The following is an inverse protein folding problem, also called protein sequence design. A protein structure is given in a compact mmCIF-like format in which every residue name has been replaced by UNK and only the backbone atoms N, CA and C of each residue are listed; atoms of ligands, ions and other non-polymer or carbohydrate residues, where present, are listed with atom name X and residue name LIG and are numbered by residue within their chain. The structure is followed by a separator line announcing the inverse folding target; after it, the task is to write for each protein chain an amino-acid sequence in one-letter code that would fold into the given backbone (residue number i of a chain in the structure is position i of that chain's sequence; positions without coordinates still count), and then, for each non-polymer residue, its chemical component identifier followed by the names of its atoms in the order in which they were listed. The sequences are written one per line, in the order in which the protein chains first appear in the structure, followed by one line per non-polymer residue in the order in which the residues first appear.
data_IF_128456929603
#
_entry.id   IF_128456929603
#
_cell.length_a   1.000
_cell.length_b   1.000
_cell.length_c   1.000
_cell.angle_alpha   90.00
_cell.angle_beta   90.00
_cell.angle_gamma   90.00
#
_symmetry.space_group_name_H-M   'P 1'
#
loop_
_entity.id
_entity.type
_entity.pdbx_description
1 polymer ?
#
# COMPACT_ATOMS: atom_id res chain seq x y z
N UNK A 1 -4.28 -24.42 64.83
CA UNK A 1 -3.41 -23.06 65.24
C UNK A 1 -2.57 -22.86 64.27
N UNK A 2 -1.84 -21.36 64.05
CA UNK A 2 -0.67 -20.75 63.49
C UNK A 2 -0.32 -21.54 62.23
N UNK A 3 -1.39 -20.17 61.70
CA UNK A 3 -0.94 -19.03 60.71
C UNK A 3 0.45 -19.54 59.18
N UNK A 4 0.20 -18.63 58.33
CA UNK A 4 0.61 -18.96 57.00
C UNK A 4 1.69 -17.62 56.81
N UNK A 5 2.89 -17.77 55.99
CA UNK A 5 4.00 -16.80 55.72
C UNK A 5 3.71 -16.30 54.41
N UNK A 6 4.17 -15.09 54.58
CA UNK A 6 4.21 -13.94 53.57
C UNK A 6 5.52 -13.63 53.31
N UNK A 7 5.64 -13.42 52.05
CA UNK A 7 7.19 -12.60 51.47
C UNK A 7 6.67 -12.78 50.33
N UNK A 8 6.08 -11.23 49.62
CA UNK A 8 6.57 -9.99 49.74
C UNK A 8 8.06 -9.66 49.07
N UNK A 9 7.89 -9.66 47.58
CA UNK A 9 9.00 -8.77 46.75
C UNK A 9 8.59 -7.49 46.38
N UNK A 10 8.27 -6.11 46.59
CA UNK A 10 8.00 -5.28 46.32
C UNK A 10 8.67 -4.56 44.59
N UNK A 11 8.13 -4.04 43.39
CA UNK A 11 9.16 -3.47 42.60
C UNK A 11 7.56 -2.20 42.44
N UNK A 12 7.82 -0.80 42.42
CA UNK A 12 6.83 0.14 42.78
C UNK A 12 7.09 0.79 41.50
N UNK A 13 6.14 1.03 40.44
CA UNK A 13 6.07 1.88 39.38
C UNK A 13 4.48 2.51 39.65
N UNK A 14 4.29 4.00 39.94
CA UNK A 14 2.90 4.55 39.88
C UNK A 14 2.75 5.02 38.36
N UNK A 15 1.84 4.38 36.96
CA UNK A 15 1.38 5.39 36.53
C UNK A 15 -0.04 6.27 36.37
N UNK A 16 -0.33 7.02 36.44
CA UNK A 16 -1.37 8.16 36.47
C UNK A 16 -2.43 8.40 35.54
N UNK A 17 -3.68 8.68 36.16
CA UNK A 17 -5.09 9.53 34.91
C UNK A 17 -4.87 8.33 33.96
N UNK A 18 -6.28 8.24 33.81
CA UNK A 18 -7.72 9.01 33.31
C UNK A 18 -8.38 8.32 31.84
N UNK A 19 -9.35 7.54 31.89
CA UNK A 19 -10.13 7.59 32.21
C UNK A 19 -11.47 8.94 31.87
N UNK A 20 -12.20 7.98 30.86
CA UNK A 20 -13.52 8.50 30.29
C UNK A 20 -14.32 7.22 29.82
N UNK A 21 -15.09 6.75 30.26
CA UNK A 21 -16.83 6.04 29.95
C UNK A 21 -17.87 6.98 29.56
N UNK A 22 -17.96 6.98 28.42
CA UNK A 22 -19.30 7.32 27.65
C UNK A 22 -20.43 7.35 28.21
N UNK A 23 -20.80 8.69 28.51
CA UNK A 23 -22.81 8.97 28.47
C UNK A 23 -22.61 10.62 27.70
N UNK A 24 -23.33 10.53 26.68
CA UNK A 24 -24.16 10.30 25.75
C UNK A 24 -25.57 11.61 25.25
N UNK A 25 -25.75 12.01 24.15
CA UNK A 25 -27.02 13.22 23.87
C UNK A 25 -26.29 14.44 23.94
N UNK A 26 -26.85 15.61 22.90
CA UNK A 26 -27.20 15.22 21.69
C UNK A 26 -26.82 16.55 20.81
N UNK A 27 -27.22 16.67 19.39
CA UNK A 27 -27.44 16.03 18.47
C UNK A 27 -26.80 16.43 16.77
N UNK A 28 -27.05 15.33 15.97
CA UNK A 28 -27.00 16.00 14.32
C UNK A 28 -25.48 16.33 14.03
N UNK A 29 -24.68 15.30 12.76
CA UNK A 29 -25.23 14.93 11.84
C UNK A 29 -24.12 14.07 10.55
N UNK A 30 -24.58 12.95 10.34
CA UNK A 30 -23.85 12.38 9.68
C UNK A 30 -22.47 11.90 8.90
N UNK A 31 -22.47 10.65 8.55
CA UNK A 31 -21.41 9.98 8.04
C UNK A 31 -19.96 9.32 8.47
N UNK A 32 -20.85 7.68 8.69
CA UNK A 32 -19.45 7.08 9.00
C UNK A 32 -18.27 6.49 7.71
N UNK A 33 -17.02 6.86 8.46
CA UNK A 33 -15.93 6.07 8.03
C UNK A 33 -15.24 5.20 8.95
N UNK A 34 -15.20 3.96 8.61
CA UNK A 34 -14.21 3.11 8.94
C UNK A 34 -13.78 1.96 8.31
N UNK A 35 -12.51 2.06 7.89
CA UNK A 35 -10.73 1.65 8.80
C UNK A 35 -11.42 0.62 9.53
N UNK A 36 -10.64 -0.91 8.71
CA UNK A 36 -10.49 -2.00 9.62
C UNK A 36 -9.66 -1.99 10.06
N UNK A 37 -9.26 -2.68 11.33
CA UNK A 37 -7.85 -3.05 12.15
C UNK A 37 -6.87 -3.60 11.99
N UNK A 38 -5.96 -3.85 11.96
CA UNK A 38 -4.74 -4.60 11.86
C UNK A 38 -4.67 -4.58 13.12
N UNK A 39 -3.93 -6.01 13.98
CA UNK A 39 -3.92 -6.27 14.85
C UNK A 39 -2.68 -6.87 14.50
N UNK A 40 -1.54 -6.43 15.37
CA UNK A 40 -0.25 -6.69 15.57
C UNK A 40 0.09 -7.84 16.45
N UNK A 41 0.94 -9.00 16.13
CA UNK A 41 1.55 -9.86 17.03
C UNK A 41 2.92 -9.20 16.19
N UNK A 42 4.06 -10.00 16.75
CA UNK A 42 5.31 -9.23 16.94
C UNK A 42 6.15 -10.69 17.34
N UNK A 43 7.53 -11.38 16.65
CA UNK A 43 8.97 -12.22 17.19
C UNK A 43 9.06 -12.73 16.53
N UNK A 44 10.47 -13.10 15.77
CA UNK A 44 11.72 -12.17 16.26
C UNK A 44 12.54 -12.45 15.17
N UNK A 45 13.74 -11.42 15.29
CA UNK A 45 15.09 -11.55 14.34
C UNK A 45 15.87 -12.59 14.10
N UNK A 46 16.58 -12.18 13.01
CA UNK A 46 18.16 -12.51 12.90
C UNK A 46 18.59 -11.83 12.65
N UNK A 47 19.87 -11.45 13.36
CA UNK A 47 20.45 -10.03 13.39
C UNK A 47 21.61 -10.43 12.09
N UNK A 48 21.68 -9.21 11.64
CA UNK A 48 23.22 -8.84 10.96
C UNK A 48 23.38 -7.18 9.82
N UNK A 49 23.99 -6.66 11.26
CA UNK A 49 23.87 -5.22 10.87
C UNK A 49 25.65 -5.08 10.21
N UNK A 50 24.90 -4.40 8.98
CA UNK A 50 26.07 -3.08 8.84
C UNK A 50 24.99 -2.05 7.95
N UNK A 51 24.78 -0.91 8.30
CA UNK A 51 24.84 0.30 8.04
C UNK A 51 24.82 0.48 6.75
N UNK A 52 24.21 1.00 5.83
CA UNK A 52 24.14 2.24 4.79
C UNK A 52 23.26 3.05 5.74
N UNK A 53 23.90 4.23 5.66
CA UNK A 53 22.65 6.04 5.26
C UNK A 53 21.68 5.87 4.86
N UNK A 54 20.64 6.48 6.14
CA UNK A 54 19.63 6.89 5.62
C UNK A 54 19.62 8.14 4.93
N UNK A 55 20.44 8.50 3.28
CA UNK A 55 19.63 9.07 2.32
C UNK A 55 18.19 9.08 1.87
N UNK A 56 18.02 10.27 2.86
CA UNK A 56 16.14 10.93 2.25
C UNK A 56 16.53 11.37 0.48
N UNK A 57 16.54 10.48 -0.39
CA UNK A 57 16.36 10.04 -1.55
C UNK A 57 14.70 11.01 -1.79
N UNK A 58 14.85 12.38 -2.00
CA UNK A 58 14.15 12.68 -2.64
C UNK A 58 13.62 12.12 -4.01
N UNK A 59 12.88 11.57 -4.13
CA UNK A 59 11.99 11.14 -5.58
C UNK A 59 11.84 12.59 -6.42
N UNK A 60 13.28 13.31 -7.06
CA UNK A 60 13.15 14.23 -8.13
C UNK A 60 12.18 13.60 -9.36
N UNK A 61 11.28 14.33 -9.92
CA UNK A 61 10.75 13.76 -11.12
C UNK A 61 11.41 14.06 -12.10
N UNK A 62 11.92 12.97 -12.85
CA UNK A 62 12.52 13.63 -14.33
C UNK A 62 11.95 13.59 -15.37
N UNK A 63 12.19 15.28 -16.03
CA UNK A 63 11.42 15.31 -16.79
C UNK A 63 11.86 15.33 -18.17
N UNK A 64 11.33 15.06 -19.76
CA UNK A 64 12.07 15.21 -20.95
C UNK A 64 11.13 16.56 -21.76
N UNK A 65 11.88 17.85 -21.72
CA UNK A 65 10.89 18.92 -22.49
C UNK A 65 11.32 19.08 -24.08
N UNK A 66 11.84 17.85 -24.42
CA UNK A 66 12.22 17.89 -25.80
C UNK A 66 10.82 17.11 -26.57
N UNK A 67 10.14 16.43 -25.79
CA UNK A 67 9.28 14.85 -25.48
C UNK A 67 7.83 15.78 -25.79
N UNK A 68 6.53 15.61 -26.71
CA UNK A 68 5.56 16.51 -26.94
C UNK A 68 4.72 15.22 -25.72
N UNK A 69 4.38 16.17 -25.23
CA UNK A 69 3.00 15.48 -23.59
C UNK A 69 1.77 15.00 -24.09
N UNK A 70 1.40 13.52 -24.04
CA UNK A 70 0.26 13.08 -24.02
C UNK A 70 -1.47 13.99 -24.07
N UNK A 71 -0.88 15.05 -23.14
CA UNK A 71 -1.82 16.24 -22.97
C UNK A 71 -1.29 17.43 -22.74
N UNK A 72 -1.75 18.41 -23.35
CA UNK A 72 -1.43 19.92 -23.30
C UNK A 72 -1.34 20.43 -22.36
N UNK A 73 0.04 21.01 -21.70
CA UNK A 73 0.03 21.90 -20.07
C UNK A 73 0.82 20.94 -19.04
N UNK A 74 0.51 19.46 -19.95
CA UNK A 74 1.77 18.85 -18.78
C UNK A 74 2.98 18.65 -19.13
N UNK A 75 4.02 18.36 -18.10
CA UNK A 75 5.31 17.78 -18.23
C UNK A 75 5.36 16.69 -18.88
N UNK A 76 6.24 16.21 -19.83
CA UNK A 76 6.81 14.39 -19.96
C UNK A 76 7.62 13.77 -19.21
N UNK A 77 7.43 13.14 -19.11
CA UNK A 77 8.39 12.32 -17.98
C UNK A 77 9.61 11.39 -19.08
N UNK A 78 10.82 11.67 -18.43
CA UNK A 78 11.93 11.16 -19.12
C UNK A 78 12.12 9.70 -18.69
N UNK A 79 11.55 8.92 -18.37
CA UNK A 79 11.72 7.27 -18.28
C UNK A 79 10.28 7.10 -17.94
N UNK A 80 9.55 6.37 -18.47
CA UNK A 80 8.05 6.07 -19.01
C UNK A 80 7.98 4.72 -18.76
N UNK A 81 8.45 3.94 -19.05
CA UNK A 81 9.60 2.31 -18.89
C UNK A 81 9.47 1.93 -16.89
N UNK A 82 9.62 2.82 -16.29
CA UNK A 82 9.99 3.04 -15.14
C UNK A 82 8.73 2.33 -14.21
N UNK A 83 9.09 1.47 -13.42
CA UNK A 83 7.63 0.93 -12.49
C UNK A 83 7.14 1.46 -11.17
N UNK A 84 8.37 3.03 -10.73
CA UNK A 84 7.55 3.66 -9.88
C UNK A 84 6.85 4.91 -10.42
N UNK A 85 7.28 5.19 -12.13
CA UNK A 85 6.82 6.23 -12.76
C UNK A 85 5.75 6.89 -11.75
N UNK A 86 5.81 8.54 -12.31
CA UNK A 86 4.67 9.25 -11.17
C UNK A 86 3.59 9.82 -12.34
N UNK A 87 2.33 8.98 -13.01
CA UNK A 87 1.70 9.72 -14.20
C UNK A 87 0.36 10.48 -13.51
N UNK A 88 0.45 11.95 -12.90
CA UNK A 88 -0.55 12.53 -12.96
C UNK A 88 -1.46 13.54 -13.32
N UNK A 89 -2.05 14.85 -12.90
CA UNK A 89 -2.27 15.86 -13.43
C UNK A 89 -1.58 17.47 -14.04
N UNK A 90 0.04 16.82 -13.64
CA UNK A 90 1.36 17.52 -13.91
C UNK A 90 2.20 16.58 -14.96
N UNK A 91 2.31 15.34 -14.86
CA UNK A 91 3.71 14.83 -15.65
C UNK A 91 2.39 13.34 -16.39
N UNK A 92 3.05 14.08 -17.57
CA UNK A 92 2.02 12.89 -18.35
C UNK A 92 3.55 11.86 -19.13
N UNK A 93 3.11 10.60 -19.35
CA UNK A 93 3.49 10.09 -20.47
C UNK A 93 3.96 10.75 -21.72
N UNK A 94 5.09 10.32 -22.77
CA UNK A 94 4.84 10.72 -23.97
C UNK A 94 4.04 10.22 -25.01
N UNK A 95 3.27 11.51 -25.90
CA UNK A 95 1.94 11.30 -27.09
C UNK A 95 1.90 9.51 -27.21
N UNK A 96 3.49 9.00 -27.86
CA UNK A 96 3.56 7.90 -28.77
C UNK A 96 3.93 7.08 -27.73
N UNK A 97 3.73 7.03 -26.47
CA UNK A 97 4.00 6.25 -25.40
C UNK A 97 3.43 4.65 -25.58
N UNK A 98 3.81 3.61 -26.07
CA UNK A 98 3.08 2.06 -25.77
C UNK A 98 4.49 1.31 -25.33
N UNK A 99 4.31 0.64 -23.95
CA UNK A 99 5.11 -0.42 -23.57
C UNK A 99 5.29 -1.58 -24.38
N UNK A 100 6.43 -2.36 -24.83
CA UNK A 100 6.51 -3.12 -25.41
C UNK A 100 6.19 -5.00 -24.99
N UNK A 101 6.20 -5.05 -23.38
CA UNK A 101 5.95 -6.04 -22.72
C UNK A 101 4.44 -6.35 -22.52
N UNK A 102 3.14 -5.70 -23.31
CA UNK A 102 1.96 -5.65 -23.17
C UNK A 102 1.20 -7.09 -23.32
N UNK A 103 0.52 -8.22 -22.51
CA UNK A 103 0.31 -9.23 -22.14
C UNK A 103 -1.41 -9.25 -21.95
N UNK A 104 -1.60 -10.33 -22.38
CA UNK A 104 -3.26 -10.69 -21.54
C UNK A 104 -3.01 -11.52 -20.11
N UNK A 105 -3.20 -11.17 -18.89
CA UNK A 105 -2.51 -11.52 -17.87
C UNK A 105 -4.03 -12.82 -17.83
N UNK A 106 -3.34 -13.85 -16.94
CA UNK A 106 -4.46 -15.19 -16.42
C UNK A 106 -5.44 -15.12 -16.03
N UNK A 107 -6.08 -14.07 -15.34
CA UNK A 107 -7.26 -13.88 -14.42
C UNK A 107 -8.33 -13.79 -15.38
N UNK A 108 -9.25 -14.02 -14.55
CA UNK A 108 -11.15 -13.91 -14.81
C UNK A 108 -11.34 -12.37 -15.04
N UNK A 109 -12.04 -12.11 -15.68
CA UNK A 109 -12.76 -10.84 -15.93
C UNK A 109 -14.04 -10.83 -16.07
N UNK A 110 -14.57 -9.71 -15.67
CA UNK A 110 -16.20 -9.06 -16.37
C UNK A 110 -16.97 -9.44 -17.42
N UNK A 111 -15.76 -9.33 -18.24
CA UNK A 111 -16.06 -9.42 -20.12
C UNK A 111 -14.91 -10.65 -20.83
N UNK A 112 -15.54 -10.88 -21.99
CA UNK A 112 -14.72 -12.22 -22.19
C UNK A 112 -13.97 -11.43 -23.52
N UNK A 113 -13.98 -10.44 -23.89
CA UNK A 113 -13.60 -10.09 -25.31
C UNK A 113 -11.84 -10.11 -24.71
N UNK A 114 -11.18 -9.93 -26.34
CA UNK A 114 -9.15 -9.76 -25.69
C UNK A 114 -9.62 -8.53 -26.78
N UNK A 115 -9.39 -7.57 -25.46
CA UNK A 115 -9.23 -6.04 -26.24
C UNK A 115 -7.95 -5.58 -25.71
N UNK A 116 -7.81 -4.18 -25.85
CA UNK A 116 -6.60 -3.68 -25.47
C UNK A 116 -6.55 -3.42 -23.72
N UNK A 117 -8.03 -2.91 -23.14
CA UNK A 117 -8.09 -2.88 -21.81
C UNK A 117 -8.22 -3.76 -20.80
N UNK A 118 -7.91 -5.02 -21.04
CA UNK A 118 -6.89 -6.34 -21.08
C UNK A 118 -5.87 -6.62 -20.44
N UNK A 119 -4.66 -6.01 -21.67
CA UNK A 119 -3.33 -6.04 -21.62
C UNK A 119 -2.72 -5.30 -20.50
N UNK A 120 -1.96 -5.66 -20.19
CA UNK A 120 -1.08 -4.93 -18.78
C UNK A 120 0.32 -5.28 -19.01
N UNK A 121 1.55 -4.54 -18.99
CA UNK A 121 3.11 -4.84 -18.69
C UNK A 121 3.32 -6.10 -18.54
N UNK A 122 4.26 -6.90 -18.45
CA UNK A 122 4.21 -8.52 -17.93
C UNK A 122 4.53 -8.84 -16.96
N UNK A 123 5.47 -7.49 -15.72
CA UNK A 123 5.23 -7.80 -14.67
C UNK A 123 4.14 -7.18 -13.44
N UNK A 124 3.31 -6.54 -13.85
CA UNK A 124 2.38 -6.25 -13.28
C UNK A 124 1.30 -7.52 -13.63
N UNK A 125 1.06 -8.20 -14.99
CA UNK A 125 0.60 -9.01 -15.34
C UNK A 125 0.67 -10.61 -14.18
N UNK A 126 1.98 -10.62 -14.14
CA UNK A 126 2.44 -11.76 -13.35
C UNK A 126 2.25 -11.72 -11.82
N UNK A 127 2.03 -10.51 -11.42
CA UNK A 127 1.99 -10.10 -9.92
C UNK A 127 0.44 -10.05 -9.65
N UNK A 128 -0.48 -9.41 -10.88
CA UNK A 128 -1.94 -9.58 -10.76
C UNK A 128 -2.58 -11.20 -10.63
N UNK A 129 -1.76 -12.18 -11.55
CA UNK A 129 -1.88 -13.81 -11.74
C UNK A 129 -1.82 -14.23 -9.99
N UNK A 130 -0.51 -13.73 -9.31
CA UNK A 130 -0.24 -13.86 -7.97
C UNK A 130 -1.25 -13.41 -6.96
N UNK A 131 -1.56 -12.24 -7.18
CA UNK A 131 -2.71 -11.72 -6.44
C UNK A 131 -4.14 -12.52 -6.21
N UNK A 132 -4.69 -13.24 -7.44
CA UNK A 132 -5.53 -13.53 -7.50
C UNK A 132 -5.21 -15.17 -7.13
N UNK A 133 -4.30 -15.60 -7.43
CA UNK A 133 -4.13 -17.24 -6.75
C UNK A 133 -3.88 -17.23 -5.17
N UNK A 134 -3.84 -15.71 -4.83
CA UNK A 134 -3.69 -15.50 -3.09
C UNK A 134 -4.87 -15.70 -2.63
N UNK A 135 -5.73 -14.76 -3.12
CA UNK A 135 -7.23 -14.57 -2.57
C UNK A 135 -8.49 -15.60 -3.00
N UNK A 136 -8.01 -16.53 -3.89
CA UNK A 136 -8.88 -17.94 -4.21
C UNK A 136 -8.46 -18.85 -3.23
N UNK A 137 -7.34 -18.63 -2.17
CA UNK A 137 -6.84 -19.55 -1.12
C UNK A 137 -7.33 -18.97 0.38
N UNK A 138 -7.58 -17.61 0.22
CA UNK A 138 -8.74 -17.22 1.17
C UNK A 138 -9.83 -17.43 0.97
N UNK A 139 -10.45 -17.87 -0.16
CA UNK A 139 -12.00 -17.80 -0.59
C UNK A 139 -12.69 -16.44 -0.98
N UNK A 140 -11.92 -15.04 -1.28
CA UNK A 140 -12.09 -14.25 -2.32
C UNK A 140 -12.31 -14.36 -3.50
N UNK A 141 -13.13 -14.65 -4.18
CA UNK A 141 -13.04 -14.24 -5.77
C UNK A 141 -13.06 -12.78 -6.26
N UNK A 142 -11.78 -12.77 -7.24
CA UNK A 142 -12.01 -11.62 -7.83
C UNK A 142 -12.39 -11.89 -9.66
N UNK A 143 -13.56 -11.14 -9.59
CA UNK A 143 -14.23 -10.87 -11.38
C UNK A 143 -15.34 -10.90 -11.18
#
# INVERSE_FOLDING_TARGET
MLKPIFTATALSSFILLSGCSFDQSSDEKKEQKEEHPSSHHTETETDDKQNDSKESAQRQVEVDETVKPAQAGLQTLANPESIPVLVNKQYSLPEDYKPEDLVYPKVDFIFQDKIEKRMMRKEAAEALERLFQAAEKDNMHFA
#
